data_IF_095482379278
#
_entry.id   IF_095482379278
#
_cell.length_a   1.000
_cell.length_b   1.000
_cell.length_c   1.000
_cell.angle_alpha   90.00
_cell.angle_beta   90.00
_cell.angle_gamma   90.00
#
_symmetry.space_group_name_H-M   'P 1'
#
loop_
_entity.id
_entity.type
_entity.pdbx_description
1 polymer ?
#
# COMPACT_ATOMS: atom_id res chain seq x y z
N UNK A 1 38.96 14.90 -18.64
CA UNK A 1 37.74 14.19 -18.43
C UNK A 1 36.94 15.49 -17.70
N UNK A 2 35.65 15.58 -17.92
CA UNK A 2 34.44 15.98 -16.82
C UNK A 2 33.87 14.68 -16.38
N UNK A 3 33.76 14.26 -15.25
CA UNK A 3 32.92 13.51 -14.50
C UNK A 3 31.37 13.37 -15.21
N UNK A 4 30.98 12.44 -16.19
CA UNK A 4 29.54 12.30 -16.67
C UNK A 4 28.90 11.42 -15.86
N UNK A 5 28.70 10.82 -14.91
CA UNK A 5 27.97 10.26 -14.34
C UNK A 5 27.72 11.11 -13.33
N UNK A 6 26.47 11.34 -12.75
CA UNK A 6 25.58 11.75 -11.65
C UNK A 6 24.44 10.93 -10.94
N UNK A 7 25.01 11.20 -9.82
CA UNK A 7 24.00 10.53 -8.60
C UNK A 7 22.34 11.12 -8.81
N UNK A 8 21.80 10.34 -8.98
CA UNK A 8 20.13 10.58 -9.33
C UNK A 8 19.71 11.34 -7.84
N UNK A 9 19.10 12.70 -7.60
CA UNK A 9 18.20 12.86 -6.42
C UNK A 9 17.37 11.80 -6.08
N UNK A 10 17.24 11.40 -4.66
CA UNK A 10 16.62 10.69 -3.86
C UNK A 10 14.84 10.41 -4.13
N UNK A 11 14.68 11.82 -4.71
CA UNK A 11 13.21 11.16 -5.26
C UNK A 11 13.09 10.77 -6.59
N UNK A 12 13.88 10.53 -7.24
CA UNK A 12 13.78 10.19 -8.65
C UNK A 12 14.11 9.07 -8.38
N UNK A 13 15.20 8.34 -7.78
CA UNK A 13 15.36 6.70 -7.94
C UNK A 13 14.61 5.80 -6.75
N UNK A 14 13.44 6.90 -5.69
CA UNK A 14 12.51 5.88 -5.25
C UNK A 14 11.52 6.43 -5.92
N UNK A 15 10.82 7.06 -7.41
CA UNK A 15 10.06 7.15 -8.24
C UNK A 15 10.22 6.14 -8.85
N UNK A 16 11.55 5.77 -9.77
CA UNK A 16 12.05 4.94 -10.50
C UNK A 16 11.37 3.40 -9.87
N UNK A 17 12.38 3.08 -8.79
CA UNK A 17 12.42 1.73 -8.07
C UNK A 17 10.82 1.47 -7.47
N UNK A 18 9.61 2.38 -7.28
CA UNK A 18 8.55 2.62 -6.81
C UNK A 18 7.72 1.73 -8.08
N UNK A 19 8.13 2.02 -8.62
CA UNK A 19 7.34 1.86 -10.25
C UNK A 19 8.38 -0.13 -10.45
N UNK A 20 8.93 -0.63 -9.90
CA UNK A 20 8.99 -1.78 -10.13
C UNK A 20 8.12 -2.71 -9.15
N UNK A 21 8.44 -1.98 -7.66
CA UNK A 21 6.86 -2.68 -7.32
C UNK A 21 5.87 -2.87 -7.34
N UNK A 22 5.11 -1.09 -8.03
CA UNK A 22 3.72 -0.99 -8.40
C UNK A 22 3.86 -1.34 -9.94
N UNK A 23 3.71 -1.64 -10.67
CA UNK A 23 3.91 -1.37 -12.30
C UNK A 23 2.15 -1.22 -12.95
N UNK A 24 1.19 -1.67 -12.05
CA UNK A 24 -0.50 -0.90 -12.38
C UNK A 24 -0.97 -1.51 -10.99
N UNK A 25 -2.18 -0.80 -11.35
CA UNK A 25 -3.35 -0.81 -9.96
C UNK A 25 -3.40 -2.21 -9.35
N UNK A 26 -3.50 -3.28 -9.93
CA UNK A 26 -3.63 -4.68 -9.44
C UNK A 26 -2.44 -5.01 -8.58
N UNK A 27 -1.25 -4.79 -8.70
CA UNK A 27 0.27 -4.68 -7.83
C UNK A 27 -0.39 -4.11 -6.59
N UNK A 28 -1.00 -2.80 -6.55
CA UNK A 28 -1.31 -2.21 -5.43
C UNK A 28 -2.49 -3.07 -4.32
N UNK A 29 -3.31 -3.16 -5.19
CA UNK A 29 -4.39 -4.51 -4.44
C UNK A 29 -3.95 -5.08 -3.89
N UNK A 30 -3.13 -6.30 -4.66
CA UNK A 30 -2.09 -7.51 -3.70
C UNK A 30 -1.44 -7.17 -2.88
N UNK A 31 -0.78 -6.18 -3.04
CA UNK A 31 0.41 -5.71 -2.00
C UNK A 31 -1.07 -4.83 -0.23
N UNK A 32 -1.70 -4.22 -0.50
CA UNK A 32 -2.89 -3.80 0.09
C UNK A 32 -3.54 -4.98 0.63
N UNK A 33 -4.16 -5.96 -0.08
CA UNK A 33 -4.74 -7.11 0.18
C UNK A 33 -4.22 -8.37 1.71
N UNK A 34 -3.14 -8.40 0.99
CA UNK A 34 -2.10 -9.35 2.05
C UNK A 34 -1.39 -8.51 3.17
N UNK A 35 -1.23 -7.01 3.00
CA UNK A 35 -0.85 -6.33 4.55
C UNK A 35 -2.40 -6.65 5.51
N UNK A 36 -3.14 -6.61 4.73
CA UNK A 36 -4.57 -6.39 6.11
C UNK A 36 -4.76 -7.95 6.33
N UNK A 37 -4.59 -9.50 5.23
CA UNK A 37 -4.19 -10.33 6.07
C UNK A 37 -3.06 -10.77 7.17
N UNK A 38 -2.18 -9.89 6.65
CA UNK A 38 -0.89 -9.99 7.47
C UNK A 38 -1.50 -9.36 8.95
N UNK A 39 -2.39 -8.42 8.97
CA UNK A 39 -3.20 -7.69 10.20
C UNK A 39 -4.08 -8.63 10.81
N UNK A 40 -3.96 -10.18 10.51
CA UNK A 40 -4.83 -10.66 11.08
C UNK A 40 -6.60 -10.49 11.40
N UNK A 41 -7.08 -9.63 9.98
CA UNK A 41 -7.84 -8.85 9.60
C UNK A 41 -8.89 -10.45 9.05
N UNK A 42 -10.36 -10.57 9.83
CA UNK A 42 -11.46 -11.27 9.20
C UNK A 42 -12.52 -10.88 8.35
N UNK A 43 -12.27 -9.76 8.29
CA UNK A 43 -13.09 -8.95 7.20
C UNK A 43 -12.21 -7.73 6.25
N UNK A 44 -11.95 -7.81 5.49
CA UNK A 44 -11.45 -7.08 4.48
C UNK A 44 -12.66 -6.20 2.75
N UNK A 45 -12.36 -5.29 2.52
CA UNK A 45 -13.02 -4.30 1.79
C UNK A 45 -12.06 -4.00 0.82
N UNK A 46 -12.28 -4.18 -0.39
CA UNK A 46 -11.45 -3.78 -1.23
C UNK A 46 -12.74 -2.94 -2.34
N UNK A 47 -12.53 -1.21 -2.43
CA UNK A 47 -13.14 -0.34 -2.57
C UNK A 47 -12.34 0.11 -4.54
N UNK A 48 -12.86 0.35 -5.45
CA UNK A 48 -11.82 0.50 -6.83
C UNK A 48 -12.76 1.29 -7.44
N UNK A 49 -12.14 2.72 -7.84
CA UNK A 49 -13.14 3.64 -9.09
C UNK A 49 -11.99 3.92 -10.41
N UNK A 50 -12.49 3.54 -11.41
CA UNK A 50 -12.13 3.91 -12.76
C UNK A 50 -10.70 2.66 -13.28
N UNK A 51 -11.04 1.50 -12.75
CA UNK A 51 -9.85 0.69 -12.66
C UNK A 51 -8.90 0.42 -11.84
N UNK A 52 -9.13 1.63 -10.84
CA UNK A 52 -7.92 1.66 -9.73
C UNK A 52 -6.96 3.08 -10.13
N UNK A 53 -7.08 2.86 -11.21
CA UNK A 53 -6.43 4.72 -11.98
C UNK A 53 -6.86 6.03 -11.06
N UNK A 54 -8.18 6.00 -10.19
CA UNK A 54 -8.38 7.33 -9.34
C UNK A 54 -8.18 6.85 -7.96
N UNK A 55 -9.22 5.68 -7.96
CA UNK A 55 -8.87 4.91 -6.36
C UNK A 55 -9.01 3.93 -6.62
N UNK A 56 -7.88 3.12 -5.22
CA UNK A 56 -7.60 1.39 -4.82
C UNK A 56 -8.30 1.79 -3.44
N UNK A 57 -8.85 1.47 -2.21
CA UNK A 57 -8.89 2.05 -1.00
C UNK A 57 -9.35 -0.21 -0.26
N UNK A 58 -7.89 -0.32 0.18
CA UNK A 58 -8.61 -1.23 1.25
C UNK A 58 -8.94 -0.86 2.45
N UNK A 59 -9.91 -1.49 3.01
CA UNK A 59 -10.63 -1.18 4.45
C UNK A 59 -10.24 -2.76 4.99
N UNK A 60 -9.83 -2.88 6.27
CA UNK A 60 -10.03 -4.18 7.15
C UNK A 60 -10.19 -3.58 8.53
N UNK A 61 -10.16 -5.00 9.78
CA UNK A 61 -10.66 -4.82 11.18
C UNK A 61 -9.46 -5.46 11.37
N UNK A 62 -8.02 -5.52 10.90
CA UNK A 62 -6.99 -5.90 11.70
C UNK A 62 -6.67 -5.83 12.72
N UNK A 63 -5.20 -5.70 13.19
CA UNK A 63 -5.16 -5.32 14.93
C UNK A 63 -4.59 -3.56 14.85
N UNK A 64 -4.62 -2.83 13.37
CA UNK A 64 -4.39 -1.68 13.46
C UNK A 64 -2.57 -1.45 13.69
N UNK A 65 -2.07 0.23 13.77
CA UNK A 65 -0.98 0.43 14.33
C UNK A 65 -1.26 1.62 15.15
N UNK A 66 0.15 1.55 15.83
CA UNK A 66 0.45 3.15 16.87
C UNK A 66 0.47 4.43 15.77
N UNK A 67 0.54 4.69 15.94
CA UNK A 67 0.80 7.00 15.84
C UNK A 67 2.22 6.21 15.41
N UNK A 68 3.16 6.28 15.71
CA UNK A 68 4.32 5.72 15.14
C UNK A 68 4.56 4.89 14.40
N UNK A 69 4.03 3.64 14.48
CA UNK A 69 4.11 2.61 13.47
C UNK A 69 3.40 2.90 12.24
N UNK A 70 2.07 3.79 12.41
CA UNK A 70 1.54 4.50 10.83
C UNK A 70 2.58 5.17 10.11
N UNK A 71 3.74 5.59 10.97
CA UNK A 71 4.30 7.05 10.56
C UNK A 71 5.51 5.86 9.61
N UNK A 72 6.02 4.81 10.18
CA UNK A 72 7.20 4.34 10.35
C UNK A 72 6.80 3.02 8.86
N UNK A 73 5.54 2.79 8.60
CA UNK A 73 4.78 2.19 7.74
C UNK A 73 5.48 2.62 6.35
N UNK A 74 5.97 3.83 6.05
CA UNK A 74 5.23 4.55 4.88
C UNK A 74 7.16 5.03 4.68
N UNK A 75 8.12 4.65 5.50
CA UNK A 75 9.47 4.11 5.68
C UNK A 75 9.63 3.45 4.66
N UNK A 76 11.15 3.22 3.62
CA UNK A 76 11.53 2.01 3.03
C UNK A 76 12.70 1.45 3.95
N UNK A 77 12.47 -0.02 4.15
CA UNK A 77 13.04 -1.20 4.97
C UNK A 77 12.42 -1.13 6.29
N UNK A 78 11.47 -0.62 6.55
CA UNK A 78 10.83 -0.52 8.10
C UNK A 78 9.60 -1.44 7.61
N UNK A 79 9.85 -2.86 8.80
CA UNK A 79 8.83 -4.21 8.22
C UNK A 79 8.85 -4.82 9.95
N UNK A 80 7.51 -5.17 10.36
CA UNK A 80 7.35 -5.86 11.66
C UNK A 80 7.49 -7.11 11.37
N UNK A 81 7.31 -7.81 10.28
CA UNK A 81 7.64 -9.36 9.84
C UNK A 81 8.70 -9.71 9.97
N UNK A 82 9.79 -9.24 10.16
CA UNK A 82 11.28 -9.95 9.95
C UNK A 82 12.26 -9.25 10.65
N UNK A 83 13.27 -9.85 11.35
CA UNK A 83 14.24 -8.75 12.06
C UNK A 83 15.75 -9.31 11.69
N UNK A 84 15.73 -10.73 11.68
CA UNK A 84 17.15 -10.91 10.68
C UNK A 84 17.49 -11.51 9.42
N UNK A 85 18.37 -12.37 8.96
CA UNK A 85 18.41 -12.76 7.51
C UNK A 85 17.82 -14.08 7.53
N UNK A 86 18.16 -14.66 8.77
CA UNK A 86 17.78 -15.86 8.65
C UNK A 86 16.10 -15.77 8.73
N UNK A 87 15.41 -15.07 8.94
CA UNK A 87 13.88 -14.96 9.14
C UNK A 87 13.68 -14.88 7.90
N UNK A 88 14.72 -15.10 6.76
CA UNK A 88 14.00 -14.84 4.99
C UNK A 88 13.62 -16.29 4.95
N UNK A 89 14.50 -17.10 5.92
CA UNK A 89 13.90 -19.36 5.39
C UNK A 89 13.15 -19.52 6.16
N UNK A 90 12.22 -18.29 7.27
CA UNK A 90 11.37 -18.86 7.50
C UNK A 90 10.00 -17.94 7.65
N UNK A 91 9.72 -17.70 6.30
CA UNK A 91 8.64 -16.53 6.10
C UNK A 91 7.04 -17.08 6.53
N UNK A 92 6.73 -16.37 7.39
CA UNK A 92 5.34 -16.82 7.69
C UNK A 92 3.96 -15.81 7.18
N UNK A 93 4.53 -14.87 6.73
CA UNK A 93 3.99 -13.37 6.61
C UNK A 93 3.96 -13.49 4.81
N UNK A 94 2.91 -12.35 4.18
CA UNK A 94 3.23 -12.13 2.47
C UNK A 94 4.18 -11.28 2.29
N UNK A 95 3.86 -10.15 3.04
CA UNK A 95 4.75 -9.27 2.73
C UNK A 95 6.09 -9.61 4.20
N UNK A 96 7.24 -8.88 3.47
CA UNK A 96 8.82 -8.97 4.53
C UNK A 96 9.81 -7.75 3.99
N UNK A 97 9.23 -7.45 2.77
CA UNK A 97 10.73 -6.01 2.38
C UNK A 97 10.15 -4.94 3.40
N UNK A 98 9.06 -4.30 3.76
CA UNK A 98 8.64 -3.31 4.43
C UNK A 98 8.46 -1.95 3.01
N UNK A 99 8.65 -2.38 2.06
CA UNK A 99 8.87 -1.30 0.64
C UNK A 99 7.20 -1.14 -0.04
N UNK A 100 6.62 -1.92 0.31
CA UNK A 100 4.90 -1.45 -0.23
C UNK A 100 4.85 -0.08 -0.41
N UNK A 101 4.15 0.08 0.94
CA UNK A 101 3.60 1.27 1.29
C UNK A 101 4.17 2.63 1.35
N UNK A 102 5.76 2.17 1.24
CA UNK A 102 6.65 3.46 0.96
C UNK A 102 6.76 3.48 -0.77
N UNK A 103 6.37 2.56 -1.45
CA UNK A 103 6.39 2.64 -2.64
C UNK A 103 5.07 3.26 -3.38
N UNK A 104 4.22 2.81 -2.77
CA UNK A 104 2.83 3.29 -3.10
C UNK A 104 2.94 5.06 -2.86
N UNK A 105 3.23 5.18 -1.54
CA UNK A 105 3.28 6.87 -1.61
C UNK A 105 4.53 7.45 -2.17
N UNK A 106 5.22 7.14 -2.86
CA UNK A 106 6.13 7.76 -3.91
C UNK A 106 5.30 7.99 -5.51
N UNK A 107 4.08 7.52 -5.47
CA UNK A 107 4.14 7.16 -6.91
C UNK A 107 1.85 7.89 -6.86
N UNK A 108 1.54 8.29 -5.72
CA UNK A 108 0.30 8.22 -5.63
C UNK A 108 0.00 8.93 -4.46
N UNK A 109 -1.19 9.65 -4.21
CA UNK A 109 -1.63 10.11 -3.14
C UNK A 109 -1.92 9.51 -2.17
N UNK A 110 -1.75 8.81 -1.10
CA UNK A 110 -1.77 8.51 0.11
C UNK A 110 -2.65 8.70 0.98
N UNK A 111 -3.41 8.34 1.55
CA UNK A 111 -4.92 8.27 3.09
C UNK A 111 -4.60 7.50 3.88
N UNK A 112 -4.24 7.21 4.97
CA UNK A 112 -3.91 5.73 6.08
C UNK A 112 -4.84 6.02 6.98
N UNK A 113 -6.07 5.70 7.58
CA UNK A 113 -6.54 5.76 8.37
C UNK A 113 -6.36 4.57 9.75
N UNK A 114 -6.29 4.34 10.63
CA UNK A 114 -5.34 3.47 11.29
C UNK A 114 -6.09 3.57 12.92
N UNK A 115 -6.48 2.43 13.56
CA UNK A 115 -6.97 2.13 14.66
C UNK A 115 -6.17 0.94 15.78
N UNK A 116 -5.74 0.96 16.54
CA UNK A 116 -5.41 0.09 17.67
C UNK A 116 -6.95 -0.25 18.59
N UNK A 117 -7.14 -1.68 18.45
CA UNK A 117 -8.24 -1.50 19.71
C UNK A 117 -7.99 -0.99 21.28
N UNK A 118 -6.70 -0.91 21.41
CA UNK A 118 -6.25 -0.18 22.60
C UNK A 118 -6.62 1.37 23.03
N UNK A 119 -6.10 2.16 21.63
CA UNK A 119 -6.15 3.05 21.47
C UNK A 119 -7.60 4.14 21.79
N UNK A 120 -7.69 4.66 21.69
CA UNK A 120 -9.08 5.87 21.79
C UNK A 120 -9.68 6.39 20.55
N UNK A 121 -8.61 7.10 19.91
CA UNK A 121 -8.50 7.81 18.75
C UNK A 121 -8.24 7.00 17.73
N UNK A 122 -8.00 7.14 16.32
CA UNK A 122 -7.33 6.47 15.34
C UNK A 122 -6.67 7.40 15.29
N UNK A 123 -6.02 7.61 13.84
CA UNK A 123 -4.40 8.28 13.43
C UNK A 123 -4.53 8.30 11.65
N UNK A 124 -5.07 9.69 11.36
CA UNK A 124 -5.22 9.88 9.90
C UNK A 124 -3.88 10.35 9.72
N UNK A 125 -3.19 9.83 8.57
CA UNK A 125 -1.80 10.16 7.73
C UNK A 125 -2.29 10.08 6.36
N UNK A 126 -1.58 10.90 5.57
CA UNK A 126 -1.84 11.49 4.35
C UNK A 126 -0.29 11.93 3.75
N UNK A 127 0.21 11.27 3.22
CA UNK A 127 1.15 10.90 2.09
C UNK A 127 1.48 11.37 0.51
N UNK A 128 1.92 12.57 0.15
CA UNK A 128 2.01 12.80 -1.37
C UNK A 128 3.39 12.55 -2.03
N UNK A 129 4.00 12.02 -2.88
CA UNK A 129 5.15 11.94 -3.09
C UNK A 129 6.30 11.51 -1.97
N UNK A 130 5.82 11.01 -1.07
CA UNK A 130 6.90 10.29 0.15
C UNK A 130 6.84 11.37 0.89
N UNK A 131 6.70 12.64 1.13
CA UNK A 131 6.73 13.41 1.59
C UNK A 131 5.09 13.51 2.74
N UNK A 132 4.97 13.80 3.82
CA UNK A 132 3.81 13.46 4.62
C UNK A 132 3.35 15.00 4.50
N UNK A 133 1.96 15.26 4.10
CA UNK A 133 1.49 16.28 4.23
C UNK A 133 0.38 16.71 5.49
N UNK A 134 0.05 15.34 6.11
CA UNK A 134 -1.19 15.54 7.44
C UNK A 134 -0.94 14.48 8.01
N UNK A 135 -1.21 14.50 9.39
CA UNK A 135 -1.30 13.95 10.39
C UNK A 135 -2.17 13.95 11.69
N UNK A 136 -3.04 13.85 11.95
CA UNK A 136 -3.79 14.22 13.30
C UNK A 136 -4.36 12.65 13.77
N UNK A 137 -4.95 13.19 14.82
CA UNK A 137 -6.23 11.84 15.31
C UNK A 137 -7.67 12.14 14.74
N UNK A 138 -8.39 11.37 14.88
CA UNK A 138 -9.32 11.70 14.01
C UNK A 138 -10.46 10.47 14.94
N UNK A 139 -11.83 9.98 14.38
CA UNK A 139 -12.76 9.13 14.93
C UNK A 139 -13.25 7.94 13.83
N UNK A 140 -12.31 6.85 14.20
CA UNK A 140 -12.73 5.71 13.00
C UNK A 140 -12.62 4.03 14.04
N UNK A 141 -13.12 3.57 13.32
CA UNK A 141 -13.29 1.95 14.10
C UNK A 141 -11.98 1.19 14.31
N UNK A 142 -11.57 0.10 14.60
CA UNK A 142 -10.67 -0.58 14.83
C UNK A 142 -10.11 -1.32 13.37
N UNK A 143 -8.65 -1.64 12.99
CA UNK A 143 -8.13 -1.78 12.00
C UNK A 143 -7.41 -0.85 10.85
N UNK A 144 -7.26 -0.97 10.04
CA UNK A 144 -6.89 -0.03 8.86
C UNK A 144 -7.67 0.03 7.90
N UNK A 145 -7.46 1.62 7.38
CA UNK A 145 -8.22 2.11 5.88
C UNK A 145 -6.90 2.73 5.09
N UNK A 146 -6.25 2.04 4.05
CA UNK A 146 -5.85 2.54 2.83
C UNK A 146 -5.98 3.34 1.83
N UNK A 147 -6.02 4.23 1.30
CA UNK A 147 -6.60 4.98 -0.19
C UNK A 147 -5.40 5.26 -0.75
N UNK A 148 -5.46 4.66 -1.63
CA UNK A 148 -4.13 5.23 -2.87
C UNK A 148 -4.89 5.83 -3.94
N UNK A 149 -5.14 7.00 -4.26
CA UNK A 149 -5.67 7.80 -4.84
C UNK A 149 -4.50 8.36 -6.08
N UNK A 150 -5.55 8.73 -7.11
CA UNK A 150 -4.11 9.00 -8.24
C UNK A 150 -3.20 8.52 -9.16
N UNK A 151 -2.79 7.13 -9.04
CA UNK A 151 -2.06 6.42 -9.40
C UNK A 151 -0.98 6.79 -10.06
N UNK A 152 -0.11 6.97 -10.60
CA UNK A 152 0.79 7.86 -11.54
C UNK A 152 1.15 9.47 -11.65
N UNK A 153 0.54 9.89 -10.73
CA UNK A 153 0.12 11.28 -10.93
C UNK A 153 1.75 12.18 -11.36
N UNK A 154 2.66 11.71 -10.72
CA UNK A 154 3.71 12.43 -10.72
C UNK A 154 4.86 11.51 -11.62
N UNK A 155 4.43 10.37 -12.42
CA UNK A 155 4.79 9.94 -13.46
C UNK A 155 4.07 9.96 -14.68
N UNK A 156 3.99 10.73 -15.44
CA UNK A 156 3.06 10.56 -16.88
C UNK A 156 3.42 9.88 -17.59
N UNK A 157 4.66 9.02 -17.66
CA UNK A 157 5.02 8.31 -19.07
C UNK A 157 4.17 6.85 -18.57
N UNK A 158 4.37 6.69 -16.81
CA UNK A 158 3.71 5.53 -16.41
C UNK A 158 2.40 5.26 -16.64
N UNK A 159 1.61 6.57 -16.02
CA UNK A 159 0.44 6.75 -16.73
C UNK A 159 -0.16 6.65 -17.74
N UNK A 160 0.51 6.53 -19.01
CA UNK A 160 0.28 6.40 -19.98
C UNK A 160 0.04 4.80 -20.49
N UNK A 161 1.53 4.34 -19.67
CA UNK A 161 1.31 2.77 -20.28
C UNK A 161 0.32 2.05 -19.80
N UNK A 162 -0.60 2.76 -18.55
CA UNK A 162 -1.88 1.59 -18.11
C UNK A 162 -2.78 1.28 -19.58
N UNK A 163 -3.38 0.06 -19.31
CA UNK A 163 -4.06 -0.37 -20.12
C UNK A 163 -5.18 0.05 -20.17
N UNK A 164 -6.64 -0.35 -20.91
CA UNK A 164 -7.53 0.23 -20.86
C UNK A 164 -8.28 0.07 -19.44
N UNK A 165 -9.39 0.79 -19.18
CA UNK A 165 -10.13 0.30 -17.85
C UNK A 165 -10.67 -1.09 -17.99
N UNK A 166 -10.71 -1.62 -18.77
CA UNK A 166 -11.18 -2.79 -18.73
C UNK A 166 -10.39 -4.00 -18.65
N UNK A 167 -9.28 -3.40 -19.03
CA UNK A 167 -8.02 -5.20 -19.01
C UNK A 167 -7.41 -4.45 -17.60
N UNK A 168 -7.17 -3.27 -16.84
CA UNK A 168 -6.59 -2.94 -15.53
C UNK A 168 -7.89 -3.68 -14.55
N UNK A 169 -8.90 -3.36 -14.49
CA UNK A 169 -10.12 -3.80 -13.92
C UNK A 169 -10.14 -5.53 -13.63
N UNK A 170 -9.84 -6.24 -14.79
CA UNK A 170 -9.26 -7.83 -14.72
C UNK A 170 -8.38 -8.08 -13.94
N UNK A 171 -7.62 -7.68 -14.09
CA UNK A 171 -6.44 -7.81 -13.83
C UNK A 171 -6.27 -7.56 -11.82
N UNK A 172 -7.41 -6.47 -12.05
CA UNK A 172 -7.67 -6.47 -10.34
C UNK A 172 -8.41 -7.10 -9.96
N UNK A 173 -9.88 -7.61 -10.63
CA UNK A 173 -10.77 -9.33 -10.13
C UNK A 173 -9.93 -10.27 -10.36
N UNK A 174 -8.94 -10.52 -10.98
CA UNK A 174 -8.27 -11.68 -10.89
C UNK A 174 -7.05 -11.66 -9.50
N UNK A 175 -6.70 -10.42 -9.10
CA UNK A 175 -5.99 -10.96 -8.17
C UNK A 175 -6.52 -10.84 -6.84
N UNK A 176 -7.77 -9.81 -6.76
CA UNK A 176 -8.54 -10.12 -5.47
C UNK A 176 -9.41 -11.64 -5.65
N UNK A 177 -9.79 -12.21 -6.63
CA UNK A 177 -10.38 -13.47 -6.37
C UNK A 177 -9.10 -14.58 -6.02
N UNK A 178 -7.68 -14.59 -6.66
CA UNK A 178 -6.67 -15.39 -6.25
C UNK A 178 -6.36 -15.26 -4.57
N UNK A 179 -6.62 -14.05 -4.14
CA UNK A 179 -6.46 -13.39 -2.24
C UNK A 179 -7.41 -14.11 -1.22
N UNK A 180 -8.78 -13.67 -2.30
CA UNK A 180 -10.06 -14.14 -1.43
C UNK A 180 -10.26 -15.97 -1.45
N UNK A 181 -10.09 -16.42 -2.54
CA UNK A 181 -10.10 -18.20 -2.31
C UNK A 181 -8.75 -18.45 -1.66
N UNK A 182 -7.63 -18.06 -1.53
CA UNK A 182 -6.61 -18.61 -0.59
C UNK A 182 -6.68 -18.09 0.89
N UNK A 183 -7.94 -17.55 1.55
CA UNK A 183 -8.33 -17.48 3.11
C UNK A 183 -9.42 -17.29 2.91
N UNK A 184 -10.31 -18.54 2.46
CA UNK A 184 -11.94 -18.51 2.71
C UNK A 184 -12.16 -18.48 4.31
N UNK A 185 -11.20 -18.40 5.31
CA UNK A 185 -12.04 -18.06 6.66
C UNK A 185 -11.93 -16.32 6.86
N UNK A 186 -11.22 -15.23 5.76
CA UNK A 186 -11.83 -14.05 5.81
C UNK A 186 -12.84 -13.52 5.20
N UNK A 187 -13.62 -12.61 5.35
CA UNK A 187 -14.64 -12.24 4.94
C UNK A 187 -14.19 -10.89 3.84
N UNK A 188 -13.97 -11.39 2.42
CA UNK A 188 -13.68 -10.74 1.59
C UNK A 188 -14.97 -9.46 0.51
N UNK A 189 -15.03 -8.36 0.69
CA UNK A 189 -16.06 -7.07 0.03
C UNK A 189 -15.21 -6.59 -1.16
N UNK A 190 -16.11 -6.96 -2.48
CA UNK A 190 -15.43 -5.82 -3.58
C UNK A 190 -16.21 -4.75 -3.77
N UNK A 191 -16.63 -3.35 -3.80
CA UNK A 191 -17.21 -2.58 -4.25
C UNK A 191 -16.51 -1.56 -5.52
#
# INVERSE_FOLDING_TARGET
>A
MTDVIRLLPDHVANQIAAGEVIQRPASAVKELLENAIDAQSTEIKLIIKDAGKTLVQVIDNGIGMSVTDARLAFERHATSKIQSAEDLFTLRTKGFRGEALASIAAIAHVEMITKRAADELATEIRVEGSKFTYQEPCVAGNGTSVAMKNLFFNIPARRNFLKSDSVELRHIIDEFHRVALAHPNITFLYV
#
